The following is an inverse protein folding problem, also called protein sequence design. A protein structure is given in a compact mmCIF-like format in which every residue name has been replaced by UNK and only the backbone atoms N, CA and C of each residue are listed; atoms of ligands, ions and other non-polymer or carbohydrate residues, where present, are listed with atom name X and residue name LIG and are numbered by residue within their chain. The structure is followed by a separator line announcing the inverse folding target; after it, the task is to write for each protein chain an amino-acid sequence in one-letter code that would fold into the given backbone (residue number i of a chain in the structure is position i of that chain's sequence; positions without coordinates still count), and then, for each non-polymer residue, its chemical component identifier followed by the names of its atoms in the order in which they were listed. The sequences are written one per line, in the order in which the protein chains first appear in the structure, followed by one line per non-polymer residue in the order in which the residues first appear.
data_IF_308957411139
#
_entry.id   IF_308957411139
#
_cell.length_a   1.000
_cell.length_b   1.000
_cell.length_c   1.000
_cell.angle_alpha   90.00
_cell.angle_beta   90.00
_cell.angle_gamma   90.00
#
_symmetry.space_group_name_H-M   'P 1'
#
loop_
_entity.id
_entity.type
_entity.pdbx_description
1 polymer ?
#
# COMPACT_ATOMS: atom_id res chain seq x y z
N UNK A 1 -5.11 -22.72 3.01
CA UNK A 1 -4.39 -20.81 2.47
C UNK A 1 -4.40 -20.00 3.07
N UNK A 2 -3.20 -19.28 3.69
CA UNK A 2 -2.76 -18.38 4.43
C UNK A 2 -4.00 -17.16 4.07
N UNK A 3 -4.73 -16.31 4.62
CA UNK A 3 -4.99 -15.42 4.37
C UNK A 3 -4.71 -13.86 4.46
N UNK A 4 -3.83 -14.30 4.43
CA UNK A 4 -2.85 -13.07 4.14
C UNK A 4 -2.29 -13.10 2.62
N UNK A 5 -1.92 -14.03 1.68
CA UNK A 5 -1.73 -14.43 0.91
C UNK A 5 -2.98 -14.40 -0.12
N UNK A 6 -4.16 -13.99 0.30
CA UNK A 6 -5.32 -14.41 -0.48
C UNK A 6 -5.75 -12.89 -0.32
N UNK A 7 -5.78 -12.04 0.75
CA UNK A 7 -5.88 -10.69 0.85
C UNK A 7 -4.58 -9.71 -0.24
N UNK A 8 -3.49 -10.33 -0.13
CA UNK A 8 -2.30 -9.88 -1.28
C UNK A 8 -2.98 -10.24 -2.32
N UNK A 9 -3.63 -11.33 -2.90
CA UNK A 9 -3.90 -11.67 -3.87
C UNK A 9 -5.08 -10.30 -4.78
N UNK A 10 -6.19 -10.06 -3.45
CA UNK A 10 -7.51 -8.98 -4.21
C UNK A 10 -6.43 -7.72 -4.29
N UNK A 11 -5.89 -7.35 -3.29
CA UNK A 11 -5.13 -6.02 -3.08
C UNK A 11 -4.52 -6.11 -5.31
N UNK A 12 -3.98 -6.98 -5.45
CA UNK A 12 -3.12 -7.37 -6.82
C UNK A 12 -3.99 -6.71 -7.84
N UNK A 13 -5.47 -7.08 -7.64
CA UNK A 13 -6.37 -7.32 -9.07
C UNK A 13 -6.48 -5.78 -8.47
N UNK A 14 -7.18 -5.64 -7.63
CA UNK A 14 -7.89 -4.42 -7.76
C UNK A 14 -6.69 -3.17 -7.76
N UNK A 15 -5.33 -3.39 -8.00
CA UNK A 15 -4.68 -2.13 -8.38
C UNK A 15 -4.16 -2.02 -9.81
N UNK A 16 -4.27 -3.45 -10.29
CA UNK A 16 -4.47 -3.87 -11.75
C UNK A 16 -5.60 -2.75 -12.36
N UNK A 17 -6.06 -3.22 -12.04
CA UNK A 17 -7.61 -2.56 -12.38
C UNK A 17 -7.59 -1.32 -12.53
N UNK A 18 -6.66 -0.33 -11.56
CA UNK A 18 -6.74 0.95 -11.44
C UNK A 18 -5.40 0.94 -12.06
N UNK A 19 -4.60 0.50 -12.82
CA UNK A 19 -3.28 0.54 -13.59
C UNK A 19 -2.37 1.07 -12.75
N UNK A 20 -2.65 0.16 -11.70
CA UNK A 20 -1.14 0.70 -10.42
C UNK A 20 -0.16 -0.92 -10.41
N UNK A 21 0.54 -1.04 -10.68
CA UNK A 21 1.40 -2.55 -10.67
C UNK A 21 2.42 -2.59 -9.76
N UNK A 22 1.49 -4.14 -8.47
CA UNK A 22 1.95 -4.48 -7.64
C UNK A 22 3.14 -5.11 -7.67
N UNK A 23 4.06 -4.87 -7.01
CA UNK A 23 5.70 -5.49 -7.07
C UNK A 23 5.36 -6.30 -5.32
N UNK A 24 5.22 -7.81 -5.47
CA UNK A 24 5.19 -8.33 -4.60
C UNK A 24 6.90 -8.70 -4.01
N UNK A 25 7.55 -8.51 -2.63
CA UNK A 25 8.35 -8.32 -2.15
C UNK A 25 8.45 -9.42 -0.72
N UNK A 26 8.78 -10.60 -1.07
CA UNK A 26 8.98 -11.84 -0.12
C UNK A 26 7.50 -12.17 0.88
N UNK A 27 7.49 -12.03 1.94
CA UNK A 27 6.33 -11.66 3.18
C UNK A 27 5.49 -10.46 3.39
N UNK A 28 6.04 -9.30 2.55
CA UNK A 28 5.86 -7.88 2.41
C UNK A 28 5.01 -7.78 0.95
N UNK A 29 4.35 -7.02 0.93
CA UNK A 29 4.01 -6.30 -0.44
C UNK A 29 4.03 -5.27 -0.82
N UNK A 30 5.42 -4.95 -1.53
CA UNK A 30 5.66 -3.64 -1.77
C UNK A 30 4.95 -3.30 -2.93
N UNK A 31 3.76 -1.69 -2.75
CA UNK A 31 3.00 -1.78 -3.68
C UNK A 31 3.39 -0.35 -4.77
N UNK A 32 4.57 -0.83 -5.30
CA UNK A 32 5.19 0.50 -6.22
C UNK A 32 4.04 0.96 -7.20
N UNK A 33 3.65 2.12 -6.74
CA UNK A 33 3.17 2.97 -7.93
C UNK A 33 3.98 2.95 -8.99
N UNK A 34 3.40 2.83 -10.27
CA UNK A 34 4.27 3.25 -11.52
C UNK A 34 3.49 4.06 -12.24
N UNK A 35 3.15 5.61 -11.12
CA UNK A 35 2.56 6.89 -11.89
C UNK A 35 3.68 7.92 -11.88
N UNK A 36 4.49 8.87 -12.56
CA UNK A 36 5.05 9.17 -12.54
C UNK A 36 6.88 9.08 -11.33
N UNK A 37 6.88 7.47 -11.54
CA UNK A 37 8.40 7.47 -10.56
C UNK A 37 7.95 6.84 -9.26
N UNK A 38 6.69 6.98 -8.47
CA UNK A 38 6.45 7.33 -7.28
C UNK A 38 5.94 6.03 -6.87
N UNK A 39 6.57 6.10 -5.65
CA UNK A 39 6.01 4.18 -4.72
C UNK A 39 5.52 4.63 -3.65
N UNK A 40 4.64 4.02 -3.67
CA UNK A 40 3.91 3.60 -2.27
C UNK A 40 3.89 2.42 -1.28
N UNK A 41 5.08 2.05 -0.38
CA UNK A 41 4.87 0.77 0.35
C UNK A 41 3.62 0.07 1.17
N UNK A 42 2.99 -0.47 0.82
CA UNK A 42 2.23 -1.43 2.00
C UNK A 42 2.49 -2.57 2.33
N UNK A 43 1.65 -2.47 3.53
CA UNK A 43 2.34 -3.78 4.73
C UNK A 43 1.00 -4.29 5.30
N UNK A 44 0.96 -5.77 5.03
CA UNK A 44 -0.23 -6.14 5.99
C UNK A 44 0.20 -6.61 7.44
N UNK A 45 -0.18 -6.52 8.34
CA UNK A 45 0.00 -6.81 9.71
C UNK A 45 -1.03 -6.82 11.01
N UNK A 46 -0.91 -7.29 12.09
CA UNK A 46 -1.97 -7.50 12.85
C UNK A 46 -1.91 -6.58 13.99
N UNK A 47 -2.94 -5.61 14.15
CA UNK A 47 -2.95 -4.99 15.27
C UNK A 47 -4.49 -5.57 15.82
N UNK A 48 -4.30 -5.09 17.18
CA UNK A 48 -5.48 -5.93 18.34
C UNK A 48 -6.13 -6.71 17.88
N UNK A 49 -5.50 -7.80 16.96
CA UNK A 49 -5.98 -9.02 16.58
C UNK A 49 -6.64 -9.31 15.56
N UNK A 50 -6.74 -7.77 14.82
CA UNK A 50 -7.29 -7.45 13.58
C UNK A 50 -6.11 -7.88 12.01
N UNK A 51 -6.13 -8.31 11.03
CA UNK A 51 -5.62 -8.20 9.87
C UNK A 51 -5.75 -6.75 9.22
N UNK A 52 -4.39 -5.76 9.53
CA UNK A 52 -4.64 -4.15 8.62
C UNK A 52 -3.41 -4.19 7.76
N UNK A 53 -3.95 -3.12 6.62
CA UNK A 53 -3.05 -3.08 5.86
C UNK A 53 -2.99 -1.17 6.36
N UNK A 54 -1.38 -1.10 5.86
CA UNK A 54 -0.85 0.03 6.40
C UNK A 54 0.21 0.52 5.44
N UNK A 55 -0.06 1.66 5.42
CA UNK A 55 0.74 2.42 4.70
C UNK A 55 2.45 2.41 5.25
N UNK A 56 3.27 2.11 4.77
CA UNK A 56 4.78 2.19 5.27
C UNK A 56 5.70 3.88 4.32
N UNK A 57 5.88 4.43 5.81
CA UNK A 57 6.42 5.77 5.11
C UNK A 57 7.78 5.65 5.47
N UNK A 58 8.75 6.40 4.50
CA UNK A 58 10.08 6.25 4.31
C UNK A 58 10.94 7.43 5.32
N UNK A 59 10.76 7.10 6.90
CA UNK A 59 10.59 7.85 8.13
C UNK A 59 12.27 6.88 8.70
N UNK A 60 13.18 8.03 9.50
CA UNK A 60 14.13 7.31 10.42
C UNK A 60 13.92 5.96 11.06
N UNK A 61 12.65 6.08 11.09
CA UNK A 61 12.40 4.45 11.93
C UNK A 61 11.65 3.87 11.31
N UNK A 62 10.87 3.96 9.97
CA UNK A 62 9.79 3.04 9.29
C UNK A 62 8.34 3.12 10.20
N UNK A 63 7.76 4.14 9.97
CA UNK A 63 6.42 4.55 10.68
C UNK A 63 5.34 3.72 9.78
N UNK A 64 4.52 2.73 10.82
CA UNK A 64 3.93 2.03 9.85
C UNK A 64 1.87 2.99 10.40
N UNK A 65 1.23 3.09 9.27
CA UNK A 65 -0.08 4.06 9.16
C UNK A 65 -0.98 3.01 9.45
N UNK A 66 -1.63 2.27 9.79
CA UNK A 66 -2.91 1.41 9.70
C UNK A 66 -4.20 2.82 8.86
N UNK A 67 -4.59 2.02 7.76
CA UNK A 67 -5.19 2.61 7.17
C UNK A 67 -6.54 1.93 6.87
N UNK A 68 -6.88 0.26 6.05
CA UNK A 68 -8.07 -0.17 5.97
C UNK A 68 -7.48 -1.96 6.78
N UNK A 69 -8.89 -2.55 7.19
CA UNK A 69 -9.11 -3.89 7.34
C UNK A 69 -8.57 -4.66 6.02
N UNK A 70 -8.27 -6.03 6.54
CA UNK A 70 -8.10 -6.83 5.19
C UNK A 70 -9.82 -7.11 5.09
N UNK A 71 -9.95 -7.55 3.29
CA UNK A 71 -11.22 -7.33 3.30
C UNK A 71 -11.77 -6.26 2.54
N UNK A 72 -10.94 -5.37 2.61
CA UNK A 72 -11.30 -3.68 1.88
C UNK A 72 -10.33 -3.74 0.83
N UNK A 73 -10.00 -4.36 0.20
CA UNK A 73 -8.56 -4.17 -1.29
C UNK A 73 -9.01 -3.34 -2.16
N UNK A 74 -10.39 -3.05 -2.33
CA UNK A 74 -10.59 -2.17 -3.75
C UNK A 74 -10.75 -1.10 -2.64
N UNK A 75 -11.10 -0.52 -1.90
CA UNK A 75 -11.10 0.83 -0.97
C UNK A 75 -9.67 1.37 -0.90
N UNK A 76 -9.01 0.64 -0.69
CA UNK A 76 -7.84 0.52 0.04
C UNK A 76 -6.51 0.73 -1.68
N UNK A 77 -7.21 0.25 -3.07
CA UNK A 77 -6.32 0.53 -4.15
C UNK A 77 -6.83 1.96 -4.26
N UNK A 78 -8.35 1.97 -4.34
CA UNK A 78 -8.03 3.40 -4.81
C UNK A 78 -7.52 4.58 -3.69
N UNK A 79 -7.41 4.44 -2.42
CA UNK A 79 -6.41 5.37 -1.89
C UNK A 79 -4.97 5.41 -2.12
N UNK A 80 -4.23 4.01 -1.93
CA UNK A 80 -3.16 4.41 -2.68
C UNK A 80 -3.15 4.50 -4.14
N UNK A 81 -3.51 4.60 -5.05
CA UNK A 81 -3.85 5.53 -6.38
C UNK A 81 -3.79 6.88 -5.63
N UNK A 82 -5.11 7.42 -5.19
CA UNK A 82 -5.04 8.87 -4.38
C UNK A 82 -3.43 9.52 -4.04
N UNK A 83 -3.38 8.90 -2.61
CA UNK A 83 -1.52 9.15 -2.57
C UNK A 83 -0.56 9.29 -3.48
N UNK A 84 -0.40 8.35 -4.37
CA UNK A 84 0.55 8.51 -5.64
C UNK A 84 -0.01 9.53 -6.84
N UNK A 85 -1.06 10.24 -6.83
CA UNK A 85 -1.59 11.62 -7.39
C UNK A 85 -1.51 12.41 -6.53
N UNK A 86 -1.13 12.88 -5.68
CA UNK A 86 -0.73 14.03 -4.69
C UNK A 86 0.29 14.44 -5.22
N UNK A 87 0.06 15.75 -5.39
CA UNK A 87 1.45 16.65 -5.86
C UNK A 87 2.51 16.68 -4.73
N UNK A 88 3.93 16.92 -5.22
CA UNK A 88 4.51 16.74 -4.54
C UNK A 88 4.88 18.31 -3.42
N UNK A 89 4.63 17.92 -2.20
CA UNK A 89 4.63 18.99 -1.37
C UNK A 89 5.59 20.01 -1.95
N UNK A 90 5.18 21.67 -2.18
CA UNK A 90 6.27 22.47 -2.77
C UNK A 90 6.74 22.89 -1.30
N UNK A 91 8.09 22.42 -1.31
CA UNK A 91 8.93 23.14 -0.18
C UNK A 91 10.01 21.78 0.47
N UNK A 92 11.25 21.35 -0.22
CA UNK A 92 12.18 21.54 0.38
C UNK A 92 13.36 21.91 -0.39
N UNK A 93 13.58 23.25 -1.07
CA UNK A 93 14.25 23.34 -1.59
C UNK A 93 15.48 23.98 -0.54
N UNK A 94 16.34 23.56 0.06
CA UNK A 94 17.15 24.36 0.87
C UNK A 94 18.73 23.68 0.15
#
# INVERSE_FOLDING_TARGET
MNERKEAARRLCVELDRLGVRPLPDGPTMTVTGVLEGRTQTVALRTFDRRLMWCFVWPEADFSLDPVLPAGEEAALARRVRAVLGLPEPAGSGA
#
